data_IF_732715028831
#
_entry.id   IF_732715028831
#
_cell.length_a   1.000
_cell.length_b   1.000
_cell.length_c   1.000
_cell.angle_alpha   90.00
_cell.angle_beta   90.00
_cell.angle_gamma   90.00
#
_symmetry.space_group_name_H-M   'P 1'
#
loop_
_entity.id
_entity.type
_entity.pdbx_description
1 polymer ?
#
# COMPACT_ATOMS: atom_id res chain seq x y z
N UNK A 1 64.83 -24.22 -9.17
CA UNK A 1 63.46 -22.80 -9.96
C UNK A 1 62.45 -23.98 -10.85
N UNK A 2 61.45 -24.51 -10.09
CA UNK A 2 60.34 -25.01 -10.40
C UNK A 2 59.52 -24.43 -11.90
N UNK A 3 59.77 -24.23 -12.88
CA UNK A 3 58.85 -23.87 -13.80
C UNK A 3 57.55 -24.07 -13.58
N UNK A 4 56.72 -23.41 -12.94
CA UNK A 4 55.18 -23.61 -13.22
C UNK A 4 54.98 -23.42 -14.52
N UNK A 5 54.42 -24.67 -15.22
CA UNK A 5 54.38 -24.50 -16.46
C UNK A 5 53.01 -23.52 -16.73
N UNK A 6 53.20 -22.70 -17.97
CA UNK A 6 52.13 -21.17 -17.87
C UNK A 6 50.94 -21.81 -17.97
N UNK A 7 50.78 -22.88 -18.39
CA UNK A 7 49.13 -23.66 -18.52
C UNK A 7 48.53 -23.96 -17.10
N UNK A 8 49.34 -24.43 -15.86
CA UNK A 8 48.59 -24.08 -14.59
C UNK A 8 48.31 -23.24 -14.16
N UNK A 9 49.27 -22.09 -14.97
CA UNK A 9 48.65 -20.95 -14.29
C UNK A 9 47.29 -19.80 -14.92
N UNK A 10 47.50 -20.44 -16.58
CA UNK A 10 45.83 -19.87 -16.75
C UNK A 10 45.14 -20.47 -16.61
N UNK A 11 45.14 -22.01 -16.44
CA UNK A 11 44.02 -22.64 -15.91
C UNK A 11 43.55 -22.44 -14.59
N UNK A 12 44.79 -22.30 -13.66
CA UNK A 12 44.35 -21.23 -12.27
C UNK A 12 43.65 -19.84 -12.59
N UNK A 13 43.71 -19.01 -13.09
CA UNK A 13 43.22 -17.83 -14.23
C UNK A 13 42.00 -17.63 -14.37
N UNK A 14 41.35 -18.86 -14.96
CA UNK A 14 40.04 -18.98 -15.80
C UNK A 14 39.25 -19.76 -14.75
N UNK A 15 39.72 -20.34 -13.82
CA UNK A 15 39.08 -20.90 -12.81
C UNK A 15 38.84 -20.01 -11.54
N UNK A 16 39.65 -19.19 -11.29
CA UNK A 16 39.00 -17.75 -10.50
C UNK A 16 38.07 -16.78 -11.54
N UNK A 17 38.29 -16.86 -12.67
CA UNK A 17 37.02 -16.14 -13.23
C UNK A 17 35.86 -16.41 -13.32
N UNK A 18 35.37 -17.97 -13.74
CA UNK A 18 34.37 -19.10 -13.74
C UNK A 18 33.64 -19.25 -12.03
N UNK A 19 34.60 -19.00 -11.47
CA UNK A 19 34.49 -19.00 -9.90
C UNK A 19 33.55 -17.33 -9.55
N UNK A 20 34.45 -16.61 -9.54
CA UNK A 20 33.97 -15.09 -9.48
C UNK A 20 32.66 -14.86 -10.22
N UNK A 21 32.66 -15.21 -11.81
CA UNK A 21 31.28 -15.06 -12.27
C UNK A 21 30.15 -16.14 -11.82
N UNK A 22 30.12 -17.02 -11.07
CA UNK A 22 29.56 -17.91 -10.58
C UNK A 22 28.77 -17.59 -9.17
N UNK A 23 29.72 -16.62 -8.44
CA UNK A 23 29.93 -16.48 -7.17
C UNK A 23 28.85 -14.86 -7.35
N UNK A 24 29.05 -14.54 -8.73
CA UNK A 24 28.34 -13.22 -8.54
C UNK A 24 26.70 -13.22 -9.14
N UNK A 25 26.78 -14.24 -10.23
CA UNK A 25 25.41 -14.80 -9.92
C UNK A 25 24.49 -15.78 -9.17
N UNK A 26 25.53 -15.89 -8.47
CA UNK A 26 24.72 -16.68 -7.60
C UNK A 26 23.99 -16.29 -6.06
N UNK A 27 24.98 -15.00 -6.23
CA UNK A 27 25.17 -13.56 -5.27
C UNK A 27 23.58 -12.60 -5.64
N UNK A 28 22.38 -13.23 -5.41
CA UNK A 28 21.03 -12.77 -6.41
C UNK A 28 20.53 -11.54 -5.27
N UNK A 29 20.95 -10.66 -6.08
CA UNK A 29 20.39 -9.50 -5.23
C UNK A 29 19.38 -9.66 -4.96
N UNK A 30 18.94 -9.98 -3.52
CA UNK A 30 17.52 -9.65 -3.08
C UNK A 30 17.13 -8.39 -3.61
N UNK A 31 16.34 -8.37 -4.12
CA UNK A 31 15.70 -6.65 -4.70
C UNK A 31 15.08 -6.27 -3.44
N UNK A 32 15.34 -4.86 -3.20
CA UNK A 32 15.22 -4.31 -2.00
C UNK A 32 13.87 -4.25 -1.54
N UNK A 33 13.32 -5.38 -0.24
CA UNK A 33 11.80 -5.68 0.22
C UNK A 33 11.50 -4.01 -0.29
N UNK A 34 10.05 -3.87 -0.68
CA UNK A 34 9.18 -2.72 -0.96
C UNK A 34 8.64 -2.23 0.13
N UNK A 35 8.46 -0.57 0.32
CA UNK A 35 8.27 0.08 1.32
C UNK A 35 6.75 -0.24 2.08
N UNK A 36 5.99 -1.14 0.87
CA UNK A 36 4.71 -1.41 1.00
C UNK A 36 4.32 -2.53 -0.28
N UNK A 37 3.16 -3.17 0.28
CA UNK A 37 2.98 -4.04 -0.44
C UNK A 37 1.73 -4.06 -0.42
N UNK A 38 0.49 -3.57 -1.96
CA UNK A 38 -0.83 -3.77 -1.77
C UNK A 38 -0.83 -4.94 -2.84
N UNK A 39 -2.43 -5.26 -2.42
CA UNK A 39 -3.21 -6.27 -2.98
C UNK A 39 -4.00 -5.44 -4.33
N UNK A 40 -4.49 -6.51 -5.15
CA UNK A 40 -4.75 -6.07 -6.05
C UNK A 40 -6.04 -6.51 -5.84
N UNK A 41 -7.14 -5.43 -5.68
CA UNK A 41 -8.76 -5.59 -6.14
C UNK A 41 -9.44 -5.18 -6.55
N UNK A 42 -10.20 -5.81 -7.56
CA UNK A 42 -10.87 -5.10 -8.93
C UNK A 42 -11.96 -4.19 -8.80
N UNK A 43 -12.26 -3.97 -7.68
CA UNK A 43 -13.36 -3.36 -6.94
C UNK A 43 -13.34 -1.87 -6.90
N UNK A 44 -14.18 -0.94 -7.55
CA UNK A 44 -14.39 -0.06 -8.17
C UNK A 44 -15.79 1.11 -7.42
N UNK A 45 -15.50 1.82 -6.79
CA UNK A 45 -16.23 2.67 -6.16
C UNK A 45 -16.32 3.91 -6.94
N UNK A 46 -17.67 4.58 -6.80
CA UNK A 46 -18.10 6.00 -7.16
C UNK A 46 -17.73 6.92 -5.76
N UNK A 47 -17.20 7.58 -6.13
CA UNK A 47 -16.98 9.19 -5.59
C UNK A 47 -17.49 10.15 -5.91
N UNK A 48 -18.89 10.59 -5.95
CA UNK A 48 -19.76 12.05 -6.46
C UNK A 48 -18.82 13.24 -5.95
N UNK A 49 -19.03 14.18 -7.15
CA UNK A 49 -18.37 15.26 -7.07
C UNK A 49 -18.85 16.15 -5.79
N UNK A 50 -19.75 15.96 -5.20
CA UNK A 50 -19.85 16.82 -3.52
C UNK A 50 -19.24 16.61 -2.64
N UNK A 51 -18.47 15.25 -2.57
CA UNK A 51 -17.81 14.52 -1.41
C UNK A 51 -16.19 15.13 -1.98
N UNK A 52 -15.97 15.31 -3.11
CA UNK A 52 -14.44 15.55 -3.64
C UNK A 52 -13.61 16.14 -2.32
N UNK A 53 -14.29 17.61 -2.55
CA UNK A 53 -13.52 18.49 -1.71
C UNK A 53 -13.43 18.63 -0.19
N UNK A 54 -14.26 17.43 0.50
CA UNK A 54 -14.35 16.62 1.81
C UNK A 54 -13.84 15.03 2.33
N UNK A 55 -12.80 14.89 0.88
CA UNK A 55 -11.95 13.96 1.13
C UNK A 55 -10.88 14.07 1.98
N UNK A 56 -10.26 12.91 3.24
CA UNK A 56 -9.49 13.16 4.33
C UNK A 56 -8.29 13.07 3.27
N UNK A 57 -7.38 13.87 4.26
CA UNK A 57 -6.10 14.12 3.31
C UNK A 57 -4.97 13.70 4.91
N UNK A 58 -3.67 13.26 4.20
CA UNK A 58 -3.17 12.72 5.56
C UNK A 58 -1.98 14.17 5.42
N UNK A 59 -1.93 14.85 6.66
CA UNK A 59 -0.61 15.55 6.71
C UNK A 59 0.60 14.71 6.66
N UNK A 60 1.84 14.66 6.09
CA UNK A 60 2.94 13.74 6.63
C UNK A 60 4.03 14.89 7.36
N UNK A 61 3.61 16.02 7.58
CA UNK A 61 4.16 16.50 8.21
C UNK A 61 3.88 16.46 9.97
N UNK A 62 2.76 16.21 9.87
CA UNK A 62 1.93 16.65 11.09
C UNK A 62 1.72 15.14 12.01
N UNK A 63 1.74 13.90 10.49
CA UNK A 63 1.47 12.84 10.76
C UNK A 63 -0.37 12.99 11.25
N UNK A 64 -1.00 13.51 10.64
CA UNK A 64 -2.18 13.88 10.82
C UNK A 64 -3.32 13.77 9.75
N UNK A 65 -4.78 13.38 9.76
CA UNK A 65 -5.40 13.27 8.64
C UNK A 65 -6.21 14.43 9.02
N UNK A 66 -6.90 15.35 7.86
CA UNK A 66 -7.59 16.92 7.84
C UNK A 66 -8.47 16.69 6.99
N UNK A 67 -9.92 17.53 7.22
CA UNK A 67 -10.69 17.74 5.72
C UNK A 67 -11.01 19.06 5.59
N UNK A 68 -10.71 19.46 4.70
CA UNK A 68 -11.08 21.18 4.43
C UNK A 68 -10.17 21.82 5.63
N UNK A 69 -8.49 21.88 5.62
CA UNK A 69 -7.97 22.10 6.97
C UNK A 69 -8.38 21.64 8.31
N UNK A 70 -9.30 21.16 8.50
CA UNK A 70 -9.86 20.63 10.01
C UNK A 70 -9.36 19.75 10.28
N UNK A 71 -8.30 19.31 11.63
CA UNK A 71 -8.38 17.83 12.22
C UNK A 71 -9.53 17.01 12.02
N UNK A 72 -8.92 15.73 11.94
CA UNK A 72 -10.01 14.67 12.30
C UNK A 72 -9.25 13.83 13.42
N UNK A 73 -10.23 13.60 14.29
CA UNK A 73 -9.72 12.89 15.52
C UNK A 73 -9.32 11.53 15.73
N UNK A 74 -10.63 10.70 14.63
CA UNK A 74 -10.94 9.86 14.36
C UNK A 74 -11.05 9.39 12.58
N UNK A 75 -9.79 8.55 12.28
CA UNK A 75 -9.91 8.59 10.86
C UNK A 75 -11.06 7.05 10.51
N UNK A 76 -10.97 6.24 11.21
CA UNK A 76 -12.20 5.11 11.30
C UNK A 76 -13.32 5.43 11.05
N UNK A 77 -14.05 6.97 11.63
CA UNK A 77 -15.40 7.13 11.10
C UNK A 77 -16.09 7.68 9.86
N UNK A 78 -14.45 7.89 9.01
CA UNK A 78 -14.69 8.13 7.47
C UNK A 78 -14.84 6.46 6.77
N UNK A 79 -14.81 5.77 7.47
CA UNK A 79 -14.79 4.38 7.02
C UNK A 79 -15.98 3.86 6.40
N UNK A 80 -16.56 4.13 4.71
CA UNK A 80 -17.73 4.06 4.16
C UNK A 80 -17.94 1.79 4.08
N UNK A 81 -19.42 1.75 4.08
CA UNK A 81 -19.55 0.62 3.85
C UNK A 81 -19.34 0.16 2.63
N UNK A 82 -19.01 -1.02 2.02
CA UNK A 82 -18.99 -1.33 0.67
C UNK A 82 -20.17 -1.95 0.35
N UNK A 83 -20.75 -1.63 -0.85
CA UNK A 83 -21.94 -1.85 -1.50
C UNK A 83 -21.77 -2.55 -3.03
N UNK A 84 -20.95 -3.73 -3.45
CA UNK A 84 -20.65 -3.47 -4.42
C UNK A 84 -21.60 -5.42 -4.83
N UNK A 85 -22.62 -5.62 -5.70
CA UNK A 85 -23.55 -6.47 -5.72
C UNK A 85 -23.14 -7.35 -6.62
N UNK A 86 -21.57 -7.78 -7.33
CA UNK A 86 -21.29 -8.57 -7.79
C UNK A 86 -19.94 -8.96 -6.91
N UNK A 87 -19.66 -10.24 -6.92
CA UNK A 87 -18.33 -10.47 -6.16
C UNK A 87 -18.15 -10.94 -7.47
N UNK A 88 -16.43 -10.26 -7.87
CA UNK A 88 -15.56 -10.40 -8.84
C UNK A 88 -14.01 -11.17 -8.16
N UNK A 89 -13.30 -10.97 -7.04
CA UNK A 89 -13.00 -11.65 -6.42
C UNK A 89 -13.18 -11.92 -5.22
N UNK A 90 -12.33 -12.98 -4.09
CA UNK A 90 -12.09 -13.69 -3.07
C UNK A 90 -12.08 -12.76 -2.12
N UNK A 91 -11.43 -11.46 -2.48
CA UNK A 91 -11.14 -10.38 -1.75
C UNK A 91 -12.21 -9.10 -1.87
N UNK A 92 -13.16 -9.50 -1.48
CA UNK A 92 -14.19 -8.42 -2.23
C UNK A 92 -14.49 -7.49 -0.38
N UNK A 93 -13.72 -6.25 -0.40
CA UNK A 93 -13.83 -5.11 0.51
C UNK A 93 -15.03 -5.43 0.97
N UNK A 94 -14.94 -5.13 2.67
CA UNK A 94 -16.61 -5.02 3.35
C UNK A 94 -16.80 -3.80 3.78
N UNK A 95 -15.86 -2.44 3.64
CA UNK A 95 -15.52 -1.37 3.65
C UNK A 95 -14.36 -0.98 3.54
N UNK A 96 -14.29 0.33 2.86
CA UNK A 96 -13.59 1.17 2.57
C UNK A 96 -13.43 2.40 2.65
N UNK A 97 -12.04 3.40 2.93
CA UNK A 97 -11.60 4.81 2.95
C UNK A 97 -11.51 5.38 1.82
N UNK A 98 -12.45 6.75 1.46
CA UNK A 98 -11.82 7.30 0.32
C UNK A 98 -11.08 8.48 0.84
N UNK A 99 -10.21 8.79 0.23
CA UNK A 99 -8.85 9.59 0.22
C UNK A 99 -8.52 10.37 -0.35
N UNK A 100 -7.73 11.37 -0.52
CA UNK A 100 -7.13 12.40 -1.39
C UNK A 100 -5.93 12.61 -1.19
N UNK A 101 -5.65 12.61 -1.92
CA UNK A 101 -4.03 12.70 -2.08
C UNK A 101 -3.35 13.84 -3.47
N UNK A 102 -2.11 14.87 -2.93
CA UNK A 102 -1.99 15.38 -4.39
C UNK A 102 -1.23 14.62 -5.72
N UNK A 103 -1.83 15.45 -6.61
CA UNK A 103 -1.58 14.93 -7.96
C UNK A 103 0.07 14.60 -8.45
N UNK A 104 0.50 15.02 -7.74
CA UNK A 104 2.50 14.71 -7.63
C UNK A 104 2.98 14.08 -6.59
N UNK A 105 2.01 13.66 -5.70
CA UNK A 105 2.67 12.76 -4.48
C UNK A 105 3.35 11.06 -5.13
N UNK A 106 4.33 11.15 -4.50
CA UNK A 106 5.07 10.05 -4.93
C UNK A 106 4.93 8.63 -3.48
N UNK A 107 5.58 7.81 -4.07
CA UNK A 107 5.39 6.85 -3.02
C UNK A 107 6.03 7.13 -1.51
N UNK A 108 7.00 8.08 -1.66
CA UNK A 108 7.41 8.34 -0.37
C UNK A 108 6.62 9.08 0.79
N UNK A 109 6.09 9.97 -0.10
CA UNK A 109 4.58 10.16 0.82
C UNK A 109 3.54 9.74 0.94
N UNK A 110 3.29 8.34 0.28
CA UNK A 110 2.38 7.46 0.50
C UNK A 110 2.81 6.70 1.46
N UNK A 111 4.13 6.22 2.51
CA UNK A 111 3.92 5.32 2.89
C UNK A 111 3.70 5.35 4.24
N UNK A 112 3.60 7.16 4.81
CA UNK A 112 3.64 6.80 6.58
C UNK A 112 1.77 7.61 6.28
N UNK A 113 1.34 7.56 5.37
CA UNK A 113 -0.09 7.80 5.12
C UNK A 113 -0.25 6.46 5.47
N UNK A 114 0.14 5.30 4.36
CA UNK A 114 -0.24 3.82 4.36
C UNK A 114 -0.41 3.37 5.99
N UNK A 115 0.69 3.71 6.96
CA UNK A 115 1.45 3.12 7.71
C UNK A 115 0.18 3.48 8.73
N UNK A 116 0.01 5.14 8.41
CA UNK A 116 -1.18 5.32 9.49
C UNK A 116 -2.54 4.40 9.47
N UNK A 117 -3.32 4.18 8.21
CA UNK A 117 -3.90 3.75 7.98
C UNK A 117 -3.62 2.16 8.51
N UNK A 118 -2.76 1.15 8.27
CA UNK A 118 -2.65 0.11 8.83
C UNK A 118 -2.74 -0.47 10.33
N UNK A 119 -1.87 0.59 10.75
CA UNK A 119 -2.45 0.73 12.22
C UNK A 119 -3.89 1.23 12.96
N UNK A 120 -4.52 2.03 12.02
CA UNK A 120 -5.87 2.09 12.21
C UNK A 120 -6.77 0.72 11.99
N UNK A 121 -6.13 -0.24 11.25
CA UNK A 121 -6.93 -1.38 10.61
C UNK A 121 -7.91 -0.91 9.52
N UNK A 122 -7.43 -0.11 8.66
CA UNK A 122 -8.25 0.35 7.40
C UNK A 122 -7.24 -0.22 6.62
N UNK A 123 -7.82 -1.58 5.98
CA UNK A 123 -7.03 -1.86 4.76
C UNK A 123 -7.56 -1.91 4.04
N UNK A 124 -8.61 -1.07 3.30
CA UNK A 124 -9.05 -1.14 2.26
C UNK A 124 -9.67 0.17 1.71
N UNK A 125 -9.15 1.25 0.51
CA UNK A 125 -8.65 1.94 0.52
C UNK A 125 -9.13 2.77 -0.72
N UNK A 126 -9.86 4.03 -0.87
CA UNK A 126 -10.19 4.55 -2.50
C UNK A 126 -9.37 5.38 -2.52
N UNK A 127 -8.51 5.63 -3.54
CA UNK A 127 -7.39 7.17 -3.27
C UNK A 127 -7.70 7.90 -4.63
N UNK A 128 -8.05 9.02 -4.42
CA UNK A 128 -8.80 10.05 -5.40
C UNK A 128 -7.33 11.00 -5.13
N UNK A 129 -6.92 10.96 -6.01
CA UNK A 129 -5.70 12.04 -6.95
C UNK A 129 -6.14 13.68 -6.68
N UNK A 130 -5.79 14.34 -6.90
CA UNK A 130 -6.23 15.81 -6.93
C UNK A 130 -6.29 16.31 -7.62
N UNK A 131 -7.32 17.20 -8.62
CA UNK A 131 -7.32 17.70 -9.63
C UNK A 131 -8.11 16.61 -10.85
N UNK A 132 -8.66 14.95 -10.53
CA UNK A 132 -9.24 14.22 -11.57
C UNK A 132 -10.60 15.13 -11.34
N UNK A 133 -10.80 14.84 -12.55
CA UNK A 133 -12.62 15.95 -12.71
C UNK A 133 -13.33 14.50 -12.55
N UNK A 134 -14.38 14.53 -12.72
CA UNK A 134 -15.74 13.92 -12.54
C UNK A 134 -16.51 13.80 -13.42
N UNK A 135 -16.43 12.24 -14.49
CA UNK A 135 -17.03 11.82 -15.75
C UNK A 135 -18.32 12.55 -15.83
N UNK A 136 -18.89 12.24 -16.64
CA UNK A 136 -20.41 12.49 -17.20
C UNK A 136 -21.71 12.47 -16.38
N UNK A 137 -20.98 11.87 -15.40
CA UNK A 137 -22.22 10.96 -14.29
C UNK A 137 -22.44 11.27 -12.91
N UNK A 138 -21.49 12.97 -13.13
CA UNK A 138 -21.12 13.43 -11.88
C UNK A 138 -20.18 12.67 -11.03
N UNK A 139 -19.93 11.78 -10.69
CA UNK A 139 -18.78 11.21 -9.88
C UNK A 139 -17.36 11.13 -10.55
N UNK A 140 -16.56 10.66 -10.07
CA UNK A 140 -15.20 9.78 -10.60
C UNK A 140 -15.37 8.36 -10.17
N UNK A 141 -14.86 7.42 -10.49
CA UNK A 141 -14.42 6.22 -10.18
C UNK A 141 -12.96 5.86 -9.87
N UNK A 142 -13.19 5.11 -8.81
CA UNK A 142 -11.65 4.78 -8.34
C UNK A 142 -11.65 3.26 -7.68
N UNK A 143 -10.26 2.94 -8.29
CA UNK A 143 -10.15 1.55 -7.80
C UNK A 143 -9.76 1.87 -6.12
N UNK A 144 -10.86 0.46 -5.52
CA UNK A 144 -10.13 -0.01 -4.19
C UNK A 144 -8.98 -0.43 -4.03
N UNK A 145 -8.10 -0.37 -3.34
CA UNK A 145 -6.77 -0.91 -3.20
C UNK A 145 -6.85 -1.54 -1.65
N UNK A 146 -6.11 -2.49 -1.45
CA UNK A 146 -6.33 -3.39 -0.54
C UNK A 146 -4.68 -3.32 -0.09
N UNK A 147 -4.31 -2.55 1.50
CA UNK A 147 -2.95 -2.86 1.97
C UNK A 147 -2.80 -3.92 2.82
N UNK A 148 -1.81 -4.48 2.13
CA UNK A 148 -1.34 -5.95 2.68
C UNK A 148 -0.08 -5.41 3.57
N UNK A 149 0.75 -4.87 3.62
CA UNK A 149 1.68 -4.43 4.71
C UNK A 149 2.83 -3.43 4.23
N UNK A 150 2.47 -2.49 5.26
CA UNK A 150 3.59 -1.46 4.89
C UNK A 150 4.87 -1.15 6.16
N UNK A 151 6.16 -1.13 5.88
CA UNK A 151 7.23 -0.62 6.43
C UNK A 151 7.41 -0.12 7.59
N UNK A 152 7.38 0.47 8.28
CA UNK A 152 7.59 1.22 9.77
C UNK A 152 9.09 1.68 9.45
N UNK A 153 9.12 3.30 10.34
CA UNK A 153 10.56 3.12 10.57
C UNK A 153 11.77 2.94 10.64
N UNK A 154 11.48 2.05 11.29
CA UNK A 154 12.65 0.60 11.44
C UNK A 154 13.03 -0.41 10.83
N UNK A 155 12.16 0.03 9.44
CA UNK A 155 12.59 -1.10 8.88
C UNK A 155 11.37 -2.70 8.68
N UNK A 156 10.85 -2.16 9.52
CA UNK A 156 9.50 -4.04 9.90
C UNK A 156 8.31 -3.64 9.41
N UNK A 157 8.04 -4.78 8.73
CA UNK A 157 6.67 -4.88 8.13
C UNK A 157 5.47 -4.97 9.34
N UNK A 158 4.72 -4.12 9.00
CA UNK A 158 3.43 -3.55 9.60
C UNK A 158 2.27 -4.28 8.69
N UNK A 159 1.66 -5.27 9.08
CA UNK A 159 0.75 -6.03 8.27
C UNK A 159 -0.39 -5.34 8.80
N UNK A 160 -1.39 -5.23 7.60
CA UNK A 160 -2.81 -4.64 7.95
C UNK A 160 -3.69 -5.88 7.99
N UNK A 161 -3.96 -5.71 9.21
CA UNK A 161 -5.40 -6.69 9.50
C UNK A 161 -6.64 -6.08 9.51
N UNK A 162 -7.76 -5.90 8.99
CA UNK A 162 -9.12 -5.31 8.72
C UNK A 162 -9.31 -5.67 9.86
N UNK A 163 -10.16 -4.32 10.69
CA UNK A 163 -10.46 -4.74 12.34
C UNK A 163 -12.09 -6.03 11.96
N UNK A 164 -11.75 -7.20 12.79
CA UNK A 164 -13.02 -7.83 12.94
C UNK A 164 -13.85 -6.92 13.56
N UNK A 165 -15.20 -6.47 12.89
CA UNK A 165 -15.85 -5.62 14.26
C UNK A 165 -16.42 -6.81 15.21
N UNK A 166 -16.25 -6.71 16.11
CA UNK A 166 -16.78 -7.66 17.48
C UNK A 166 -18.01 -7.25 16.93
N UNK A 167 -19.04 -8.04 16.11
CA UNK A 167 -20.18 -8.48 16.41
C UNK A 167 -20.17 -8.65 17.94
N UNK A 168 -21.32 -7.57 18.14
CA UNK A 168 -21.77 -7.70 19.54
C UNK A 168 -23.33 -8.43 19.94
N UNK A 169 -23.18 -9.68 20.33
CA UNK A 169 -24.49 -10.46 20.84
C UNK A 169 -24.82 -9.86 22.25
N UNK A 170 -25.68 -8.96 22.31
CA UNK A 170 -26.77 -9.56 23.32
C UNK A 170 -28.11 -8.54 23.58
N UNK A 171 -29.30 -9.17 23.18
CA UNK A 171 -30.67 -8.88 23.34
C UNK A 171 -30.70 -8.54 24.70
N UNK A 172 -31.06 -7.30 24.86
CA UNK A 172 -32.06 -7.62 25.96
C UNK A 172 -33.00 -6.58 26.22
N UNK A 173 -34.21 -7.72 25.61
CA UNK A 173 -35.78 -7.61 26.14
C UNK A 173 -35.95 -7.08 27.48
N UNK A 174 -36.84 -5.76 27.52
CA UNK A 174 -37.75 -6.25 28.95
C UNK A 174 -38.55 -5.50 28.09
#
# INVERSE_FOLDING_TARGET
>A
MMAMPRRALLVGAALLLAGGNLWWFMRGKQAPEPDFVLGTTWEQVEITADVLPSLPRFDVVHGAWSDRGRPISAIGDRVRPFHGDDVISELKPRSYLAIAIAADEGPQELRPMLLDLARASICDVAVVPDGMKPGPRSGVYVDIQHIVSVRDERGKAQDCIAAQRAAAPSSASR
#
